data_IF_454155097773
#
_entry.id   IF_454155097773
#
_cell.length_a   1.000
_cell.length_b   1.000
_cell.length_c   1.000
_cell.angle_alpha   90.00
_cell.angle_beta   90.00
_cell.angle_gamma   90.00
#
_symmetry.space_group_name_H-M   'P 1'
#
loop_
_entity.id
_entity.type
_entity.pdbx_description
1 polymer ?
#
# COMPACT_ATOMS: atom_id res chain seq x y z
N UNK A 1 17.37 43.40 -10.27
CA UNK A 1 18.52 43.22 -9.03
C UNK A 1 19.28 41.77 -8.90
N UNK A 2 18.06 40.88 -8.18
CA UNK A 2 18.69 39.59 -7.64
C UNK A 2 18.88 38.63 -9.08
N UNK A 3 18.31 39.12 -10.21
CA UNK A 3 18.43 37.76 -11.60
C UNK A 3 19.27 38.54 -12.13
N UNK A 4 19.81 39.69 -12.36
CA UNK A 4 21.36 39.99 -12.69
C UNK A 4 22.35 39.60 -12.43
N UNK A 5 22.68 39.35 -10.93
CA UNK A 5 23.93 38.92 -10.32
C UNK A 5 23.85 37.29 -10.70
N UNK A 6 23.07 36.44 -10.95
CA UNK A 6 23.44 35.22 -11.23
C UNK A 6 23.56 34.50 -12.60
N UNK A 7 23.95 35.57 -13.42
CA UNK A 7 24.20 35.31 -14.90
C UNK A 7 25.95 35.41 -15.19
N UNK A 8 27.10 35.67 -13.91
CA UNK A 8 28.11 35.57 -14.30
C UNK A 8 28.35 34.38 -13.20
N UNK A 9 27.77 34.03 -12.36
CA UNK A 9 28.43 33.09 -11.59
C UNK A 9 27.95 31.43 -12.07
N UNK A 10 27.16 31.15 -12.56
CA UNK A 10 26.47 30.39 -13.87
C UNK A 10 27.84 29.28 -14.30
N UNK A 11 28.28 29.88 -15.14
CA UNK A 11 29.69 29.39 -15.43
C UNK A 11 30.81 28.27 -14.22
N UNK A 12 30.95 28.42 -13.18
CA UNK A 12 31.74 27.77 -12.03
C UNK A 12 31.24 27.49 -10.96
N UNK A 13 29.43 27.71 -11.23
CA UNK A 13 29.07 26.39 -10.05
C UNK A 13 28.64 24.94 -10.21
N UNK A 14 29.27 24.00 -10.08
CA UNK A 14 29.35 22.70 -10.14
C UNK A 14 28.61 21.50 -9.56
N UNK A 15 27.78 20.64 -9.75
CA UNK A 15 27.12 19.60 -9.19
C UNK A 15 27.64 18.20 -9.17
N UNK A 16 28.28 17.73 -8.29
CA UNK A 16 29.01 16.05 -8.22
C UNK A 16 26.99 14.97 -7.94
N UNK A 17 27.55 14.15 -8.76
CA UNK A 17 26.05 13.19 -8.74
C UNK A 17 26.51 11.93 -8.64
N UNK A 18 26.06 11.55 -7.37
CA UNK A 18 26.35 10.05 -6.98
C UNK A 18 25.27 9.16 -6.73
N UNK A 19 25.08 7.78 -6.72
CA UNK A 19 24.11 7.35 -5.89
C UNK A 19 24.78 6.27 -4.80
N UNK A 20 25.84 6.24 -4.81
CA UNK A 20 26.45 5.42 -3.74
C UNK A 20 27.70 6.04 -3.00
N UNK A 21 28.20 5.97 -1.57
CA UNK A 21 29.45 6.40 -0.74
C UNK A 21 30.42 5.84 -1.24
N UNK A 22 31.06 4.90 -2.62
CA UNK A 22 32.09 4.68 -2.56
C UNK A 22 32.85 5.19 -3.42
N UNK A 23 34.09 4.56 -3.37
CA UNK A 23 35.50 5.81 -3.73
C UNK A 23 35.38 5.61 -5.72
N UNK A 24 34.71 4.48 -5.99
CA UNK A 24 34.46 4.20 -7.60
C UNK A 24 33.25 5.70 -8.00
N UNK A 25 32.25 5.66 -7.36
CA UNK A 25 31.03 6.56 -7.46
C UNK A 25 31.09 8.26 -7.41
N UNK A 26 32.50 8.32 -6.80
CA UNK A 26 32.65 9.67 -6.16
C UNK A 26 33.51 10.26 -7.24
N UNK A 27 34.60 9.56 -7.42
CA UNK A 27 35.91 9.48 -8.52
C UNK A 27 34.99 9.89 -9.86
N UNK A 28 34.44 9.61 -10.10
CA UNK A 28 33.51 9.09 -11.22
C UNK A 28 32.52 10.67 -11.47
N UNK A 29 31.80 10.51 -9.89
CA UNK A 29 31.00 12.28 -9.96
C UNK A 29 31.80 13.35 -10.07
N UNK A 30 33.07 13.66 -9.83
CA UNK A 30 34.07 14.62 -9.94
C UNK A 30 34.92 14.65 -11.12
N UNK A 31 35.13 13.82 -11.65
CA UNK A 31 35.73 14.09 -12.98
C UNK A 31 34.37 14.15 -14.22
N UNK A 32 32.61 13.81 -13.77
CA UNK A 32 31.78 14.19 -14.47
C UNK A 32 31.09 15.23 -13.83
N UNK A 33 31.30 16.47 -13.52
CA UNK A 33 30.29 17.36 -12.87
C UNK A 33 29.03 18.38 -13.49
N UNK A 34 28.14 17.93 -13.14
CA UNK A 34 27.16 18.39 -13.87
C UNK A 34 26.45 19.87 -13.41
N UNK A 35 25.71 20.81 -14.25
CA UNK A 35 25.23 22.09 -13.01
C UNK A 35 24.21 21.50 -12.51
N UNK A 36 23.83 22.49 -11.41
CA UNK A 36 22.65 22.17 -10.67
C UNK A 36 21.28 22.64 -11.87
N UNK A 37 20.55 21.29 -11.66
CA UNK A 37 19.11 22.14 -12.06
C UNK A 37 18.13 23.02 -11.31
N UNK A 38 17.77 24.21 -11.99
CA UNK A 38 17.07 25.04 -11.07
C UNK A 38 15.44 24.15 -11.59
N UNK A 39 15.33 23.49 -12.67
CA UNK A 39 13.50 23.03 -12.75
C UNK A 39 13.43 22.12 -11.47
N UNK A 40 14.05 21.60 -11.05
CA UNK A 40 14.25 20.21 -9.63
C UNK A 40 13.68 21.10 -8.49
N UNK A 41 14.44 22.29 -8.85
CA UNK A 41 14.50 22.73 -7.20
C UNK A 41 12.99 23.91 -7.17
N UNK A 42 12.55 24.57 -8.16
CA UNK A 42 11.72 25.54 -8.69
C UNK A 42 10.43 24.63 -8.42
N UNK A 43 10.42 22.85 -8.87
CA UNK A 43 9.31 22.23 -8.36
C UNK A 43 9.28 21.75 -6.93
N UNK A 44 10.27 21.95 -6.02
CA UNK A 44 10.30 21.56 -4.91
C UNK A 44 9.48 23.16 -3.97
N UNK A 45 10.00 24.66 -4.60
CA UNK A 45 9.14 25.12 -4.08
C UNK A 45 8.15 25.35 -4.36
N UNK A 46 7.53 24.96 -6.09
CA UNK A 46 6.27 25.10 -6.37
C UNK A 46 5.20 24.45 -5.00
N UNK A 47 6.19 22.84 -4.65
CA UNK A 47 5.52 22.26 -3.37
C UNK A 47 5.36 22.19 -2.21
N UNK A 48 6.44 23.33 -1.80
CA UNK A 48 6.09 23.74 -0.27
C UNK A 48 5.67 24.80 -0.28
N UNK A 49 5.29 25.91 -1.38
CA UNK A 49 4.19 27.13 -1.70
C UNK A 49 2.72 26.42 -1.92
N UNK A 50 2.61 25.60 -2.23
CA UNK A 50 0.84 24.89 -2.60
C UNK A 50 1.16 24.28 -1.11
N UNK A 51 1.72 23.70 -0.10
CA UNK A 51 1.58 22.60 0.80
C UNK A 51 1.30 23.91 1.87
N UNK A 52 2.26 24.97 2.11
CA UNK A 52 1.92 26.01 2.77
C UNK A 52 0.59 26.65 2.85
N UNK A 53 0.10 27.26 1.56
CA UNK A 53 -1.00 28.41 1.58
C UNK A 53 -2.59 27.44 1.63
N UNK A 54 -2.38 26.19 0.80
CA UNK A 54 -3.20 25.22 1.02
C UNK A 54 -3.78 24.39 2.75
N UNK A 55 -2.51 23.98 2.98
CA UNK A 55 -2.74 23.74 4.81
C UNK A 55 -3.11 24.75 5.54
N UNK A 56 -2.42 25.87 5.61
CA UNK A 56 -2.79 27.14 6.60
C UNK A 56 -4.18 27.34 6.76
N UNK A 57 -4.47 27.98 5.16
CA UNK A 57 -6.24 28.29 4.75
C UNK A 57 -7.18 27.76 5.26
N UNK A 58 -6.70 26.03 5.10
CA UNK A 58 -7.75 25.04 5.32
C UNK A 58 -7.66 24.96 7.04
N UNK A 59 -6.61 24.56 7.52
CA UNK A 59 -6.44 24.38 8.71
C UNK A 59 -7.28 25.47 9.56
N UNK A 60 -6.55 26.88 9.41
CA UNK A 60 -7.04 27.81 9.96
C UNK A 60 -8.81 28.00 9.84
N UNK A 61 -9.61 27.88 9.12
CA UNK A 61 -10.73 27.72 8.86
C UNK A 61 -11.41 26.42 9.67
N UNK A 62 -10.92 25.86 9.63
CA UNK A 62 -11.80 24.67 10.17
C UNK A 62 -11.36 24.88 11.73
N UNK A 63 -10.32 24.99 12.13
CA UNK A 63 -10.31 25.46 13.24
C UNK A 63 -10.67 26.26 14.35
N UNK A 64 -10.85 27.33 13.31
CA UNK A 64 -12.28 28.47 13.65
C UNK A 64 -13.58 27.88 13.42
N UNK A 65 -14.35 26.98 12.21
CA UNK A 65 -15.06 26.68 12.27
C UNK A 65 -15.86 25.59 13.19
N UNK A 66 -15.02 24.86 12.73
CA UNK A 66 -15.04 23.19 13.61
C UNK A 66 -14.38 23.03 15.06
N UNK A 67 -13.43 23.77 16.05
CA UNK A 67 -12.58 23.91 17.00
C UNK A 67 -13.83 23.79 18.20
N UNK A 68 -14.54 24.46 18.19
CA UNK A 68 -15.82 24.60 19.61
C UNK A 68 -16.07 22.97 19.63
N UNK A 69 -16.86 22.62 18.49
CA UNK A 69 -17.57 21.20 18.73
C UNK A 69 -16.61 20.14 18.24
N UNK A 70 -15.78 20.35 17.75
CA UNK A 70 -14.23 19.18 18.37
C UNK A 70 -13.69 18.69 19.65
N UNK A 71 -13.61 19.75 20.72
CA UNK A 71 -13.55 20.18 21.91
C UNK A 71 -14.40 19.52 22.87
N UNK A 72 -15.53 19.82 22.64
CA UNK A 72 -16.98 19.48 23.12
C UNK A 72 -17.40 17.82 22.69
N UNK A 73 -16.85 17.58 21.56
CA UNK A 73 -17.77 16.07 21.11
C UNK A 73 -16.54 15.00 20.92
N UNK A 74 -14.78 15.23 21.01
CA UNK A 74 -14.18 14.42 20.81
C UNK A 74 -13.00 14.56 21.78
N UNK A 75 -12.14 15.53 21.51
CA UNK A 75 -10.99 16.15 22.60
C UNK A 75 -10.94 17.55 23.00
N UNK A 76 -11.24 17.64 24.44
CA UNK A 76 -11.51 18.75 25.33
C UNK A 76 -9.77 19.47 25.10
N UNK A 77 -9.00 18.93 24.62
CA UNK A 77 -7.78 19.51 24.48
C UNK A 77 -7.31 19.93 22.69
N UNK A 78 -8.36 19.37 21.68
CA UNK A 78 -8.50 20.11 20.64
C UNK A 78 -8.07 21.34 20.44
N UNK A 79 -6.90 21.88 20.32
CA UNK A 79 -6.27 22.80 19.74
C UNK A 79 -6.09 23.28 18.59
N UNK A 80 -6.12 22.27 17.39
CA UNK A 80 -5.93 22.28 15.70
C UNK A 80 -6.37 21.34 15.63
N UNK A 81 -7.22 21.76 13.95
CA UNK A 81 -7.75 20.73 13.21
C UNK A 81 -6.71 21.19 12.21
N UNK A 82 -5.42 19.89 11.66
CA UNK A 82 -4.91 20.06 10.46
C UNK A 82 -5.06 19.75 9.19
N UNK A 83 -5.00 20.34 8.35
CA UNK A 83 -5.35 19.90 7.10
C UNK A 83 -4.05 20.40 6.30
N UNK A 84 -3.86 18.48 5.29
CA UNK A 84 -2.65 18.71 4.53
C UNK A 84 -2.97 18.25 3.25
N UNK A 85 -2.84 18.98 1.60
CA UNK A 85 -3.16 18.22 0.16
C UNK A 85 -2.80 16.82 0.14
N UNK A 86 -1.93 16.29 0.98
CA UNK A 86 -1.67 14.98 1.01
C UNK A 86 -1.97 14.28 2.36
N UNK A 87 -1.74 14.90 3.41
CA UNK A 87 -2.47 14.08 4.35
C UNK A 87 -3.64 13.89 4.67
N UNK A 88 -4.19 14.47 4.26
CA UNK A 88 -6.07 14.76 4.24
C UNK A 88 -6.37 13.26 3.43
N UNK A 89 -5.74 13.08 2.15
CA UNK A 89 -6.27 11.55 1.75
C UNK A 89 -5.78 10.31 2.11
N UNK A 90 -4.37 10.73 2.19
CA UNK A 90 -3.56 9.68 2.63
C UNK A 90 -4.66 9.23 4.54
N UNK A 91 -5.57 10.47 5.13
CA UNK A 91 -6.08 9.25 6.25
C UNK A 91 -7.60 9.00 5.57
N UNK A 92 -8.06 9.77 4.47
CA UNK A 92 -9.34 9.29 4.25
C UNK A 92 -9.19 7.47 3.68
N UNK A 93 -8.03 7.15 2.93
CA UNK A 93 -8.06 5.54 3.16
C UNK A 93 -8.26 4.84 4.06
N UNK A 94 -7.99 5.32 5.41
CA UNK A 94 -7.94 4.78 6.41
C UNK A 94 -9.41 4.88 7.01
N UNK A 95 -10.28 5.58 6.98
CA UNK A 95 -11.23 6.17 7.22
C UNK A 95 -12.33 5.53 6.37
N UNK A 96 -11.83 5.42 5.08
CA UNK A 96 -12.75 4.67 4.03
C UNK A 96 -12.83 3.12 4.35
N UNK A 97 -11.54 2.31 5.08
CA UNK A 97 -11.47 1.52 5.04
C UNK A 97 -12.11 0.97 6.78
N UNK A 98 -12.51 1.89 7.43
CA UNK A 98 -12.90 1.18 8.91
C UNK A 98 -14.30 1.30 8.35
N UNK A 99 -15.19 2.02 7.40
CA UNK A 99 -16.18 2.46 7.09
C UNK A 99 -16.65 0.89 5.94
N UNK A 100 -15.77 0.66 5.29
CA UNK A 100 -15.88 -0.91 4.66
C UNK A 100 -16.29 -1.88 5.51
N UNK A 101 -15.26 -1.83 6.65
CA UNK A 101 -15.63 -2.64 7.70
C UNK A 101 -16.60 -2.61 8.55
N UNK A 102 -17.26 -1.37 9.33
CA UNK A 102 -18.52 -1.46 9.95
C UNK A 102 -19.80 -1.48 8.94
N UNK A 103 -19.92 -1.34 7.53
CA UNK A 103 -20.74 -1.40 6.75
C UNK A 103 -21.02 -3.00 6.42
N UNK A 104 -19.91 -3.90 6.77
CA UNK A 104 -20.01 -5.10 6.25
C UNK A 104 -20.78 -5.97 7.03
N UNK A 105 -22.08 -6.82 6.28
CA UNK A 105 -22.71 -7.01 6.76
C UNK A 105 -22.30 -9.16 6.70
N UNK A 106 -21.93 -9.69 7.73
CA UNK A 106 -21.46 -11.51 7.25
C UNK A 106 -22.67 -12.01 6.63
N UNK A 107 -22.27 -12.38 5.82
CA UNK A 107 -22.87 -13.39 5.32
C UNK A 107 -22.94 -14.95 5.48
N UNK A 108 -23.47 -15.75 5.98
CA UNK A 108 -23.37 -17.20 5.95
C UNK A 108 -23.48 -17.91 4.63
N UNK A 109 -22.27 -18.70 4.21
CA UNK A 109 -21.82 -19.67 3.30
C UNK A 109 -21.81 -20.81 3.69
N UNK A 110 -21.78 -21.81 2.64
CA UNK A 110 -21.31 -23.38 2.70
C UNK A 110 -20.44 -23.75 1.69
N UNK A 111 -19.54 -23.96 2.18
CA UNK A 111 -18.93 -25.14 1.05
C UNK A 111 -17.93 -26.46 1.45
N UNK A 112 -18.17 -27.37 0.86
CA UNK A 112 -18.48 -29.07 0.53
C UNK A 112 -16.77 -29.27 0.78
N UNK A 113 -16.64 -30.17 2.21
CA UNK A 113 -15.09 -30.59 1.92
C UNK A 113 -15.04 -32.33 2.69
N UNK A 114 -14.88 -32.80 1.76
CA UNK A 114 -14.70 -34.28 2.04
C UNK A 114 -12.64 -34.82 1.99
N UNK A 115 -12.38 -35.97 2.81
CA UNK A 115 -11.37 -36.18 2.99
C UNK A 115 -11.60 -37.88 1.71
N UNK A 116 -10.84 -38.35 1.12
CA UNK A 116 -11.03 -39.67 0.04
C UNK A 116 -9.24 -40.29 0.74
N UNK A 117 -9.34 -41.61 -0.01
CA UNK A 117 -8.73 -42.03 0.39
C UNK A 117 -8.47 -43.26 -0.86
N UNK A 118 -7.10 -43.20 -1.42
CA UNK A 118 -6.28 -44.07 -2.33
C UNK A 118 -6.43 -45.07 -2.47
N UNK A 119 -5.48 -45.69 -3.34
CA UNK A 119 -5.51 -47.48 -3.52
C UNK A 119 -4.55 -47.59 -2.43
N UNK A 120 -3.52 -46.76 -2.41
CA UNK A 120 -2.26 -46.86 -1.48
C UNK A 120 -2.85 -46.49 -0.15
N UNK A 121 -3.93 -45.93 0.18
CA UNK A 121 -4.24 -45.53 1.42
C UNK A 121 -3.86 -44.38 1.99
N UNK A 122 -3.46 -43.45 0.94
CA UNK A 122 -2.83 -41.89 0.97
C UNK A 122 -4.09 -40.92 0.64
N UNK A 123 -4.58 -39.94 2.02
CA UNK A 123 -5.35 -39.49 2.33
C UNK A 123 -5.69 -38.10 1.56
N UNK A 124 -6.49 -37.51 0.36
CA UNK A 124 -6.16 -36.43 0.06
C UNK A 124 -7.84 -35.51 0.08
N UNK A 125 -7.28 -34.26 0.14
CA UNK A 125 -8.62 -33.17 0.87
C UNK A 125 -9.66 -32.80 -0.81
N UNK A 126 -10.57 -33.83 -0.67
CA UNK A 126 -11.49 -33.16 -1.84
C UNK A 126 -12.28 -31.44 -1.51
N UNK A 127 -12.41 -30.76 -2.25
CA UNK A 127 -12.42 -29.48 -2.02
C UNK A 127 -13.50 -29.29 -3.04
N UNK A 128 -15.18 -29.02 -3.04
CA UNK A 128 -15.74 -28.72 -3.62
C UNK A 128 -15.77 -27.73 -4.94
N UNK A 129 -16.31 -28.13 -6.15
CA UNK A 129 -15.14 -27.14 -7.48
C UNK A 129 -15.86 -25.94 -7.40
N UNK A 130 -17.41 -25.66 -6.62
CA UNK A 130 -17.86 -24.43 -6.75
C UNK A 130 -17.27 -23.66 -5.90
N UNK A 131 -17.11 -22.32 -5.27
CA UNK A 131 -16.20 -21.21 -4.45
C UNK A 131 -16.81 -21.68 -2.83
N UNK A 132 -18.30 -21.52 -3.35
CA UNK A 132 -19.59 -21.58 -2.42
C UNK A 132 -20.76 -21.43 -2.37
N UNK A 133 -21.72 -21.59 -1.76
CA UNK A 133 -22.86 -21.09 -1.84
C UNK A 133 -23.54 -20.76 -0.60
N UNK A 134 -24.45 -19.79 -0.93
CA UNK A 134 -25.38 -19.03 0.10
C UNK A 134 -26.75 -19.94 0.43
N UNK A 135 -27.07 -20.69 -0.19
CA UNK A 135 -28.06 -21.13 -0.27
C UNK A 135 -27.88 -22.95 0.86
N UNK A 136 -28.29 -23.28 2.31
CA UNK A 136 -28.18 -23.95 2.87
C UNK A 136 -28.99 -25.13 2.74
N UNK A 137 -30.29 -24.91 1.52
CA UNK A 137 -30.61 -26.78 1.85
C UNK A 137 -29.94 -26.90 0.53
N UNK A 138 -29.48 -26.36 -0.56
CA UNK A 138 -29.02 -26.52 -1.77
C UNK A 138 -27.65 -27.46 -1.32
N UNK A 139 -26.77 -27.06 -0.02
CA UNK A 139 -25.55 -27.27 0.35
C UNK A 139 -25.62 -28.79 1.18
N UNK A 140 -26.83 -28.89 1.91
CA UNK A 140 -27.26 -29.97 2.60
C UNK A 140 -27.70 -31.30 1.78
N UNK A 141 -28.35 -30.74 0.38
CA UNK A 141 -28.45 -31.78 -0.54
C UNK A 141 -27.49 -32.41 -1.27
N UNK A 142 -26.85 -31.69 -1.25
CA UNK A 142 -24.97 -31.81 -1.71
C UNK A 142 -24.46 -32.43 -0.75
N UNK A 143 -24.38 -32.49 0.71
CA UNK A 143 -23.60 -33.03 1.53
C UNK A 143 -24.35 -34.15 1.32
N UNK A 144 -25.49 -34.65 1.39
CA UNK A 144 -26.14 -36.05 1.94
C UNK A 144 -25.84 -36.70 0.37
N UNK A 145 -26.07 -36.07 -0.92
CA UNK A 145 -25.51 -36.79 -1.87
C UNK A 145 -23.94 -37.24 -1.85
N UNK A 146 -23.42 -36.50 -1.40
CA UNK A 146 -21.67 -36.59 -1.14
C UNK A 146 -21.07 -37.99 0.30
N UNK A 147 -22.46 -37.77 1.45
CA UNK A 147 -22.19 -38.96 2.43
C UNK A 147 -22.99 -40.13 2.11
N UNK A 148 -23.89 -40.28 0.94
CA UNK A 148 -24.36 -41.56 0.38
C UNK A 148 -23.73 -42.07 -0.48
N UNK A 149 -22.27 -41.43 -1.08
CA UNK A 149 -21.51 -41.90 -1.76
C UNK A 149 -20.45 -42.42 -1.33
N UNK A 150 -20.25 -43.42 -1.82
CA UNK A 150 -18.92 -44.24 -1.20
C UNK A 150 -17.72 -44.37 -1.66
N UNK A 151 -17.84 -43.79 -2.87
CA UNK A 151 -16.52 -43.75 -4.11
C UNK A 151 -16.47 -42.82 -4.28
N UNK A 152 -15.30 -42.26 -5.04
CA UNK A 152 -14.69 -40.91 -5.44
C UNK A 152 -14.43 -41.49 -6.76
N UNK A 153 -14.74 -41.07 -7.94
CA UNK A 153 -14.23 -41.22 -9.46
C UNK A 153 -13.15 -39.87 -10.05
N UNK A 154 -12.23 -40.35 -10.11
CA UNK A 154 -11.17 -39.05 -10.94
C UNK A 154 -11.89 -38.88 -12.16
N UNK A 155 -12.52 -37.57 -12.40
CA UNK A 155 -12.56 -37.18 -14.03
C UNK A 155 -11.98 -36.53 -15.11
N UNK A 156 -10.68 -35.73 -14.15
CA UNK A 156 -9.14 -35.43 -14.88
C UNK A 156 -8.61 -35.56 -13.90
N UNK A 157 -7.15 -35.48 -14.60
CA UNK A 157 -5.91 -34.87 -13.46
C UNK A 157 -5.18 -33.75 -14.59
N UNK A 158 -4.98 -32.86 -14.03
CA UNK A 158 -4.26 -31.94 -14.62
C UNK A 158 -2.63 -31.65 -13.88
N UNK A 159 -1.89 -31.19 -14.56
CA UNK A 159 -0.58 -31.38 -14.58
C UNK A 159 -0.05 -29.90 -14.81
N UNK A 160 0.42 -29.12 -14.05
CA UNK A 160 1.11 -27.60 -14.69
C UNK A 160 2.39 -27.44 -13.83
N UNK A 161 3.41 -26.80 -14.69
CA UNK A 161 4.79 -26.34 -14.35
C UNK A 161 4.66 -25.06 -13.91
N UNK A 162 4.28 -24.63 -12.58
CA UNK A 162 4.54 -23.64 -12.15
C UNK A 162 5.71 -22.92 -12.26
N UNK A 163 6.35 -22.03 -12.57
CA UNK A 163 7.82 -21.63 -12.47
C UNK A 163 7.39 -20.44 -11.23
N UNK A 164 8.08 -20.19 -10.31
CA UNK A 164 8.16 -18.84 -9.88
C UNK A 164 9.38 -18.19 -10.04
N UNK A 165 8.90 -16.77 -10.66
CA UNK A 165 9.97 -15.64 -10.82
C UNK A 165 10.95 -15.33 -9.84
N UNK A 166 11.90 -14.70 -9.91
CA UNK A 166 13.04 -14.11 -8.79
C UNK A 166 12.03 -12.79 -9.01
N UNK A 167 11.96 -12.27 -7.63
CA UNK A 167 11.22 -10.89 -7.28
C UNK A 167 11.76 -10.00 -7.86
N UNK A 168 11.55 -8.64 -8.50
CA UNK A 168 11.63 -7.38 -9.26
C UNK A 168 13.27 -6.74 -8.37
N UNK A 169 14.40 -5.84 -8.79
CA UNK A 169 14.73 -5.56 -8.37
C UNK A 169 14.68 -4.67 -7.14
N UNK A 170 14.65 -4.41 -5.90
CA UNK A 170 14.31 -3.86 -4.72
C UNK A 170 14.17 -2.36 -4.76
N UNK A 171 12.82 -1.75 -5.08
CA UNK A 171 12.72 -0.14 -4.93
C UNK A 171 12.34 0.08 -3.40
N UNK A 172 12.45 1.43 -3.37
CA UNK A 172 11.75 1.98 -2.15
C UNK A 172 10.50 1.71 -1.41
N UNK A 173 9.57 1.62 -2.23
CA UNK A 173 7.93 0.96 -2.23
C UNK A 173 8.09 0.00 -1.85
N UNK A 174 9.04 -1.06 -1.99
CA UNK A 174 8.71 -2.40 -1.81
C UNK A 174 9.72 -2.78 -0.57
N UNK A 175 10.75 -2.27 -0.70
CA UNK A 175 11.11 -2.26 0.94
C UNK A 175 10.47 -1.52 2.06
N UNK A 176 9.26 -0.30 1.87
CA UNK A 176 8.94 0.00 2.92
C UNK A 176 7.73 -1.24 3.45
N UNK A 177 7.19 -1.65 1.90
CA UNK A 177 6.43 -2.55 2.27
C UNK A 177 6.49 -4.13 3.26
N UNK A 178 8.27 -4.58 2.83
CA UNK A 178 8.70 -5.72 2.88
C UNK A 178 9.28 -5.18 4.94
N UNK A 179 9.48 -4.13 5.00
CA UNK A 179 10.13 -3.99 6.33
C UNK A 179 9.20 -3.36 7.15
N UNK A 180 7.66 -3.00 6.65
CA UNK A 180 6.54 -2.88 7.33
C UNK A 180 5.55 -4.30 7.77
N UNK A 181 5.67 -5.03 6.95
CA UNK A 181 5.32 -6.55 7.06
C UNK A 181 5.94 -7.59 7.96
N UNK A 182 7.06 -7.88 7.44
CA UNK A 182 8.27 -8.61 8.02
C UNK A 182 8.66 -8.19 9.42
N UNK A 183 9.16 -6.89 9.60
CA UNK A 183 9.56 -6.74 10.19
C UNK A 183 9.26 -5.47 11.36
N UNK A 184 7.95 -5.17 11.23
CA UNK A 184 7.11 -4.23 12.10
C UNK A 184 7.64 -2.57 12.07
N UNK A 185 8.34 -2.47 11.32
CA UNK A 185 9.38 -1.11 11.15
C UNK A 185 8.04 -0.26 10.00
N UNK A 186 8.10 0.91 10.67
CA UNK A 186 7.16 2.08 10.64
C UNK A 186 7.69 2.64 9.36
N UNK A 187 7.27 3.11 8.23
CA UNK A 187 7.93 4.38 6.93
C UNK A 187 9.48 4.68 6.85
N UNK A 188 9.03 5.51 8.79
CA UNK A 188 9.84 6.86 9.04
C UNK A 188 11.17 6.19 9.56
N UNK A 189 11.16 5.01 9.88
CA UNK A 189 12.37 4.16 11.12
C UNK A 189 13.00 3.05 9.92
N UNK A 190 12.14 2.95 8.48
CA UNK A 190 13.09 2.75 7.42
C UNK A 190 13.91 3.64 6.78
#
# INVERSE_FOLDING_TARGET
VRDSLLNSDEKYIHRARFSALNARDLNHAFQNMARPKKAESLAVDARQELDLRVGVAFSRLFTWKLGREARQRYDRNQRLISYGPCQTPTLYFCAQRYHEIMAFKPQKYWTITANARGQNQTRFKVEWDAEKSFDQNFAREAESKMKAARQVKVIAVDSENKRMNAPNALNTVALLVAAGKSMGMSPKKV
#
